data_IF_877794266329
#
_entry.id   IF_877794266329
#
_cell.length_a   1.000
_cell.length_b   1.000
_cell.length_c   1.000
_cell.angle_alpha   90.00
_cell.angle_beta   90.00
_cell.angle_gamma   90.00
#
_symmetry.space_group_name_H-M   'P 1'
#
loop_
_entity.id
_entity.type
_entity.pdbx_description
1 polymer ?
#
# COMPACT_ATOMS: atom_id res chain seq x y z
N UNK A 1 1.29 15.30 -27.62
CA UNK A 1 2.03 15.34 -26.59
C UNK A 1 2.12 13.47 -25.99
N UNK A 2 3.34 13.14 -25.60
CA UNK A 2 3.84 11.77 -25.51
C UNK A 2 2.92 11.53 -23.64
N UNK A 3 1.99 11.35 -23.58
CA UNK A 3 1.36 11.00 -22.23
C UNK A 3 2.09 9.70 -20.99
N UNK A 4 2.59 9.07 -21.88
CA UNK A 4 2.76 7.62 -21.54
C UNK A 4 4.61 8.13 -21.07
N UNK A 5 4.80 8.27 -19.45
CA UNK A 5 6.13 8.01 -19.46
C UNK A 5 6.71 6.40 -19.57
N UNK A 6 7.71 6.09 -19.92
CA UNK A 6 8.00 4.74 -20.05
C UNK A 6 8.19 3.38 -19.08
N UNK A 7 7.63 2.32 -19.28
CA UNK A 7 7.33 1.33 -18.05
C UNK A 7 8.78 0.66 -18.08
N UNK A 8 9.23 1.33 -16.82
CA UNK A 8 10.76 0.75 -15.92
C UNK A 8 10.99 1.68 -14.93
N UNK A 9 10.47 2.86 -15.01
CA UNK A 9 10.32 3.52 -12.88
C UNK A 9 9.06 3.63 -12.33
N UNK A 10 8.37 3.49 -12.35
CA UNK A 10 6.70 3.20 -12.33
C UNK A 10 6.87 2.96 -10.48
N UNK A 11 7.37 1.89 -10.16
CA UNK A 11 7.56 1.42 -9.06
C UNK A 11 8.33 1.86 -7.84
N UNK A 12 9.20 3.12 -8.25
CA UNK A 12 9.86 3.41 -7.34
C UNK A 12 9.34 5.06 -7.00
N UNK A 13 8.87 5.04 -5.64
CA UNK A 13 8.53 6.37 -4.92
C UNK A 13 8.94 6.75 -3.68
N UNK A 14 8.98 8.28 -3.78
CA UNK A 14 9.90 9.16 -2.78
C UNK A 14 8.59 8.86 -1.27
N UNK A 15 9.16 8.48 -0.24
CA UNK A 15 8.38 8.80 0.90
C UNK A 15 8.42 10.00 1.38
N UNK A 16 7.16 10.83 1.57
CA UNK A 16 6.85 11.94 1.82
C UNK A 16 6.47 11.68 3.82
N UNK A 17 6.69 12.71 4.71
CA UNK A 17 6.52 13.08 6.13
C UNK A 17 5.18 14.11 6.19
N UNK A 18 4.37 13.91 6.81
CA UNK A 18 3.19 14.65 7.47
C UNK A 18 2.49 14.41 8.81
N UNK A 19 2.64 15.33 9.37
CA UNK A 19 2.45 15.29 10.98
C UNK A 19 2.85 13.95 11.52
N UNK A 20 4.00 13.69 11.66
CA UNK A 20 4.77 12.44 12.19
C UNK A 20 4.32 10.88 11.89
N UNK A 21 4.18 11.12 10.80
CA UNK A 21 3.55 10.10 9.83
C UNK A 21 4.63 9.65 8.90
N UNK A 22 5.15 8.61 7.97
CA UNK A 22 5.40 8.52 6.67
C UNK A 22 4.18 8.04 5.92
N UNK A 23 4.12 8.35 4.66
CA UNK A 23 3.05 8.42 3.65
C UNK A 23 4.27 8.28 1.92
N UNK A 24 3.58 6.95 1.59
CA UNK A 24 4.22 6.38 0.10
C UNK A 24 2.48 6.77 -0.58
N UNK A 25 2.89 6.98 -2.27
CA UNK A 25 1.79 6.07 -3.12
C UNK A 25 2.04 4.98 -3.74
N UNK A 26 1.17 4.32 -3.95
CA UNK A 26 0.77 3.05 -4.05
C UNK A 26 0.77 3.24 -5.43
N UNK A 27 1.03 2.76 -6.53
CA UNK A 27 0.95 3.05 -7.72
C UNK A 27 -0.84 2.36 -8.34
N UNK A 28 -1.24 2.89 -8.92
CA UNK A 28 -3.40 2.88 -9.26
C UNK A 28 -2.84 1.41 -9.61
N UNK A 29 -2.36 1.00 -10.01
CA UNK A 29 -2.01 -0.69 -10.65
C UNK A 29 -2.06 -1.88 -9.79
N UNK A 30 -1.44 -1.49 -8.75
CA UNK A 30 -1.34 -2.89 -7.63
C UNK A 30 -2.52 -2.43 -6.47
N UNK A 31 -3.05 -1.13 -6.38
CA UNK A 31 -3.93 -0.90 -5.82
C UNK A 31 -5.57 -1.67 -6.18
N UNK A 32 -5.68 -1.43 -7.67
CA UNK A 32 -6.46 -2.21 -8.66
C UNK A 32 -6.43 -3.84 -8.53
N UNK A 33 -5.33 -4.53 -8.46
CA UNK A 33 -5.23 -5.52 -8.57
C UNK A 33 -5.46 -6.19 -7.23
N UNK A 34 -5.06 -5.29 -6.37
CA UNK A 34 -5.78 -5.81 -4.71
C UNK A 34 -7.07 -6.03 -4.47
N UNK A 35 -7.93 -4.95 -5.14
CA UNK A 35 -9.13 -4.48 -5.12
C UNK A 35 -9.51 -3.61 -4.03
N UNK A 36 -8.53 -3.24 -3.67
CA UNK A 36 -8.10 -2.11 -2.32
C UNK A 36 -9.25 -0.69 -2.36
N UNK A 37 -9.56 -0.46 -1.93
CA UNK A 37 -10.86 0.60 -1.21
C UNK A 37 -9.80 2.15 -0.89
N UNK A 38 -10.64 2.78 -0.89
CA UNK A 38 -10.34 4.62 -0.14
C UNK A 38 -10.45 3.72 1.31
N UNK A 39 -10.17 4.13 2.38
CA UNK A 39 -10.26 4.19 3.63
C UNK A 39 -10.41 2.63 4.64
N UNK A 40 -10.07 1.63 3.64
CA UNK A 40 -9.95 0.29 4.29
C UNK A 40 -8.78 0.36 5.22
N UNK A 41 -9.15 -0.30 6.04
CA UNK A 41 -7.99 -1.09 7.10
C UNK A 41 -7.06 -1.99 6.59
N UNK A 42 -5.64 -1.61 6.87
CA UNK A 42 -4.62 -2.32 6.49
C UNK A 42 -3.68 -2.71 7.71
N UNK A 43 -2.98 -4.02 7.35
CA UNK A 43 -2.18 -4.01 8.40
C UNK A 43 -0.62 -3.57 8.21
N UNK A 44 0.43 -2.97 8.62
CA UNK A 44 1.33 -2.99 8.54
C UNK A 44 2.42 -3.78 8.98
N UNK A 45 3.19 -4.88 8.79
CA UNK A 45 4.25 -5.83 9.97
C UNK A 45 5.71 -4.95 9.13
N UNK A 46 7.09 -5.01 9.97
CA UNK A 46 7.91 -5.10 9.19
C UNK A 46 8.37 -6.25 9.17
N UNK A 47 9.19 -7.02 7.95
CA UNK A 47 9.48 -8.06 7.55
C UNK A 47 10.80 -7.64 6.93
N UNK A 48 12.14 -8.22 7.80
CA UNK A 48 13.11 -8.04 7.28
C UNK A 48 13.70 -6.44 7.21
N UNK A 49 14.55 -6.04 5.86
CA UNK A 49 14.77 -4.67 5.89
C UNK A 49 13.50 -3.80 4.83
N UNK A 50 12.38 -4.68 5.13
CA UNK A 50 11.43 -3.63 4.59
C UNK A 50 10.14 -3.80 5.31
N UNK A 51 8.79 -3.79 4.85
CA UNK A 51 7.60 -4.08 5.18
C UNK A 51 6.48 -4.70 4.61
N UNK A 52 5.48 -5.46 5.09
CA UNK A 52 4.47 -6.06 4.34
C UNK A 52 3.02 -5.47 5.03
N UNK A 53 2.43 -4.95 3.97
CA UNK A 53 0.86 -4.45 3.84
C UNK A 53 -0.04 -5.18 3.74
N UNK A 54 -0.96 -6.02 4.36
CA UNK A 54 -2.10 -6.95 4.23
C UNK A 54 -3.64 -6.34 4.76
N UNK A 55 -4.71 -6.83 3.96
CA UNK A 55 -5.98 -6.70 4.39
C UNK A 55 -6.35 -7.00 6.30
N UNK A 56 -7.12 -6.14 6.66
CA UNK A 56 -6.94 -6.50 7.95
C UNK A 56 -8.12 -7.25 8.00
N UNK A 57 -7.81 -8.96 7.96
CA UNK A 57 -8.89 -9.61 8.97
C UNK A 57 -9.57 -9.28 9.94
N UNK A 58 -10.73 -8.97 10.76
CA UNK A 58 -10.49 -8.88 11.53
C UNK A 58 -10.57 -11.21 12.53
N UNK A 59 -9.81 -10.55 13.57
CA UNK A 59 -10.14 -12.23 14.54
C UNK A 59 -11.36 -12.84 14.25
N UNK A 60 -11.61 -13.48 13.72
CA UNK A 60 -13.40 -14.30 13.93
C UNK A 60 -13.54 -13.96 15.06
N UNK A 61 -14.81 -13.42 15.75
CA UNK A 61 -14.86 -13.96 16.77
C UNK A 61 -15.40 -15.20 17.47
N UNK A 62 -14.23 -15.62 18.95
CA UNK A 62 -14.51 -16.88 18.48
C UNK A 62 -15.93 -17.97 18.32
N UNK A 63 -15.56 -18.92 17.55
CA UNK A 63 -15.87 -20.04 17.63
C UNK A 63 -15.80 -20.71 19.27
N UNK A 64 -16.77 -20.35 19.89
CA UNK A 64 -16.79 -21.25 21.43
C UNK A 64 -17.01 -22.52 21.04
#
# INVERSE_FOLDING_TARGET
MKTRREVGHESVRKIQQSKGSYLMSIPMRIIRQLGWKERQKVVVKKQGKGFVVRDWKPKQAGKK
#
